data_IF_319945260879
#
_entry.id   IF_319945260879
#
_cell.length_a   1.000
_cell.length_b   1.000
_cell.length_c   1.000
_cell.angle_alpha   90.00
_cell.angle_beta   90.00
_cell.angle_gamma   90.00
#
_symmetry.space_group_name_H-M   'P 1'
#
loop_
_entity.id
_entity.type
_entity.pdbx_description
1 polymer ?
#
# COMPACT_ATOMS: atom_id res chain seq x y z
N UNK A 1 -15.84 -14.04 1.03
CA UNK A 1 -14.20 -13.77 0.60
C UNK A 1 -14.38 -12.22 0.34
N UNK A 2 -13.34 -11.37 1.03
CA UNK A 2 -13.45 -10.00 0.32
C UNK A 2 -12.30 -9.89 0.12
N UNK A 3 -11.73 -9.17 -1.26
CA UNK A 3 -10.71 -8.50 -1.19
C UNK A 3 -10.88 -6.94 -0.41
N UNK A 4 -9.37 -6.68 0.63
CA UNK A 4 -9.48 -5.68 0.56
C UNK A 4 -8.03 -5.07 -0.08
N UNK A 5 -8.54 -3.61 -0.40
CA UNK A 5 -7.28 -2.65 -1.00
C UNK A 5 -6.75 -2.07 -0.19
N UNK A 6 -5.13 -1.48 -0.27
CA UNK A 6 -4.63 -0.58 0.20
C UNK A 6 -3.15 0.22 -0.27
N UNK A 7 -3.48 1.83 -0.73
CA UNK A 7 -2.75 2.14 -1.34
C UNK A 7 -1.44 2.49 -0.75
N UNK A 8 -0.01 2.07 -0.42
CA UNK A 8 1.09 3.14 -0.24
C UNK A 8 1.61 3.91 -0.99
N UNK A 9 2.36 4.64 -0.18
CA UNK A 9 2.87 6.04 -0.90
C UNK A 9 3.76 6.71 -0.01
N UNK A 10 4.74 6.59 -0.35
CA UNK A 10 6.07 7.43 0.25
C UNK A 10 6.92 8.13 -0.96
N UNK A 11 7.65 8.68 -0.12
CA UNK A 11 8.67 9.52 -1.07
C UNK A 11 9.70 8.50 -1.61
N UNK A 12 10.21 8.68 -2.85
CA UNK A 12 11.24 7.34 -3.18
C UNK A 12 12.51 7.61 -2.49
N UNK A 13 12.44 7.11 -1.37
CA UNK A 13 13.89 6.51 -0.31
C UNK A 13 13.34 5.18 0.12
N UNK A 14 14.62 4.44 0.95
CA UNK A 14 14.21 3.36 1.43
C UNK A 14 12.92 3.47 2.38
N UNK A 15 12.13 4.28 3.03
CA UNK A 15 11.15 4.30 3.80
C UNK A 15 9.95 3.48 2.76
N UNK A 16 9.72 3.93 1.25
CA UNK A 16 8.67 3.09 0.89
C UNK A 16 8.93 1.76 0.77
N UNK A 17 10.59 1.37 0.30
CA UNK A 17 10.74 0.22 0.20
C UNK A 17 9.82 -0.90 1.52
N UNK A 18 10.75 -0.47 2.53
CA UNK A 18 10.53 -1.23 3.56
C UNK A 18 8.47 -0.98 4.26
N UNK A 19 8.12 0.05 3.54
CA UNK A 19 6.27 -0.34 4.07
C UNK A 19 5.79 -0.99 2.93
N UNK A 20 6.11 -0.87 1.83
CA UNK A 20 5.90 -2.35 0.60
C UNK A 20 6.21 -3.70 1.23
N UNK A 21 7.20 -3.99 1.52
CA UNK A 21 8.32 -5.24 2.18
C UNK A 21 7.36 -5.50 3.39
N UNK A 22 6.71 -4.93 4.31
CA UNK A 22 6.19 -4.69 5.69
C UNK A 22 4.53 -5.14 5.01
N UNK A 23 4.09 -4.77 3.99
CA UNK A 23 2.85 -5.31 3.45
C UNK A 23 2.92 -6.69 3.04
N UNK A 24 3.88 -7.10 2.17
CA UNK A 24 3.92 -8.23 1.60
C UNK A 24 4.11 -9.25 3.32
N UNK A 25 4.75 -9.06 4.20
CA UNK A 25 5.41 -9.79 5.17
C UNK A 25 4.26 -10.17 5.80
N UNK A 26 3.19 -9.65 5.82
CA UNK A 26 1.90 -9.48 6.22
C UNK A 26 0.92 -10.19 5.82
N UNK A 27 1.48 -10.72 4.45
CA UNK A 27 -0.02 -11.43 3.51
C UNK A 27 -0.47 -11.01 2.71
N UNK A 28 -0.34 -9.55 2.55
CA UNK A 28 -0.98 -8.64 0.88
C UNK A 28 0.20 -8.90 -0.09
N UNK A 29 -0.60 -9.16 -1.42
CA UNK A 29 0.02 -9.54 -2.59
C UNK A 29 -0.20 -7.77 -3.05
N UNK A 30 0.79 -7.67 -4.18
CA UNK A 30 1.03 -6.38 -5.39
C UNK A 30 0.05 -6.62 -5.77
N UNK A 31 -0.66 -5.38 -6.49
CA UNK A 31 -1.82 -5.15 -7.32
C UNK A 31 -1.06 -4.39 -8.37
N UNK A 32 -0.97 -4.91 -9.73
CA UNK A 32 -0.38 -4.08 -10.54
C UNK A 32 1.00 -3.38 -10.47
N UNK A 33 1.48 -2.58 -11.24
CA UNK A 33 2.86 -1.73 -11.44
C UNK A 33 3.01 -0.72 -10.35
N UNK A 34 4.27 -0.38 -9.30
CA UNK A 34 3.82 0.95 -9.07
C UNK A 34 4.01 2.12 -9.46
N UNK A 35 3.44 3.00 -9.71
CA UNK A 35 3.42 4.30 -10.13
C UNK A 35 4.36 5.62 -8.96
N UNK A 36 5.34 6.45 -10.34
CA UNK A 36 5.70 7.40 -9.70
C UNK A 36 5.30 8.91 -10.15
N UNK A 37 5.21 9.96 -9.12
CA UNK A 37 5.22 11.20 -9.88
C UNK A 37 6.07 12.20 -8.96
N UNK A 38 6.15 13.39 -9.45
CA UNK A 38 6.81 14.30 -8.87
C UNK A 38 6.05 14.95 -8.26
N UNK A 39 5.93 15.54 -7.20
CA UNK A 39 5.52 17.08 -6.23
C UNK A 39 6.44 17.77 -5.96
N UNK A 40 5.57 18.64 -7.01
CA UNK A 40 6.36 20.09 -7.39
C UNK A 40 6.27 20.91 -5.79
N UNK A 41 5.47 20.59 -4.78
CA UNK A 41 4.96 21.48 -4.00
C UNK A 41 6.25 21.18 -2.13
N UNK A 42 6.75 19.84 -2.32
CA UNK A 42 7.75 19.42 -1.67
C UNK A 42 9.50 19.55 -2.18
N UNK A 43 9.03 19.16 -3.37
CA UNK A 43 10.08 19.29 -4.24
C UNK A 43 10.81 17.86 -4.19
N UNK A 44 9.86 16.49 -4.40
CA UNK A 44 10.31 14.95 -3.86
C UNK A 44 9.92 14.22 -4.73
N UNK A 45 10.58 13.52 -5.42
CA UNK A 45 9.36 12.27 -5.91
C UNK A 45 8.80 11.42 -4.99
N UNK A 46 7.48 11.25 -5.28
CA UNK A 46 6.24 10.54 -4.63
C UNK A 46 6.16 9.02 -5.39
N UNK A 47 6.35 7.72 -4.94
CA UNK A 47 5.91 6.37 -4.58
C UNK A 47 4.67 5.82 -5.03
N UNK A 48 3.94 5.33 -5.40
CA UNK A 48 2.37 4.42 -4.91
C UNK A 48 3.00 2.92 -5.27
N UNK A 49 2.21 1.67 -4.26
CA UNK A 49 1.96 0.64 -5.09
C UNK A 49 0.74 0.57 -4.32
N UNK A 50 -0.05 -0.79 -5.01
CA UNK A 50 -1.49 -1.02 -4.86
C UNK A 50 -1.26 -2.37 -4.06
N UNK A 51 -1.96 -2.57 -3.05
CA UNK A 51 -1.79 -4.13 -2.21
C UNK A 51 -2.96 -4.47 -2.08
N UNK A 52 -3.31 -5.82 -2.29
CA UNK A 52 -4.50 -6.30 -1.78
C UNK A 52 -4.21 -7.73 -1.09
N UNK A 53 -5.24 -7.65 -0.28
CA UNK A 53 -5.07 -9.18 0.21
C UNK A 53 -7.22 -9.77 0.80
N UNK A 54 -6.83 -10.79 0.53
CA UNK A 54 -8.26 -11.95 0.65
C UNK A 54 -8.16 -12.10 2.39
N UNK A 55 -9.44 -11.81 2.73
CA UNK A 55 -9.99 -11.78 3.92
C UNK A 55 -11.11 -12.93 3.75
N UNK A 56 -11.82 -13.76 4.79
CA UNK A 56 -12.88 -13.82 5.15
C UNK A 56 -14.06 -13.02 5.45
N UNK A 57 -13.52 -12.37 6.39
CA UNK A 57 -14.76 -11.23 7.01
C UNK A 57 -15.27 -10.36 6.27
N UNK A 58 -16.18 -9.79 6.24
CA UNK A 58 -16.80 -8.45 5.30
C UNK A 58 -16.05 -7.58 5.52
N UNK A 59 -15.94 -6.54 4.51
CA UNK A 59 -15.78 -5.20 4.68
C UNK A 59 -16.86 -3.97 5.75
N UNK A 60 -15.85 -3.53 6.58
CA UNK A 60 -16.72 -2.74 7.23
C UNK A 60 -15.90 -0.86 7.18
N UNK A 61 -16.07 0.17 6.99
CA UNK A 61 -15.39 1.49 6.68
C UNK A 61 -14.34 1.51 8.24
N UNK A 62 -14.87 0.96 9.43
CA UNK A 62 -14.29 1.26 10.32
C UNK A 62 -12.91 0.01 10.86
N UNK A 63 -12.77 -0.92 9.51
CA UNK A 63 -11.72 -1.58 9.92
C UNK A 63 -10.49 -1.45 9.37
N UNK A 64 -9.41 -1.48 10.41
CA UNK A 64 -8.11 -1.24 10.25
C UNK A 64 -7.41 -2.09 9.08
N UNK A 65 -7.25 -1.60 8.14
CA UNK A 65 -6.44 -2.29 6.58
C UNK A 65 -5.04 -2.51 7.54
N UNK A 66 -4.37 -1.42 8.17
CA UNK A 66 -3.20 -1.92 8.53
C UNK A 66 -2.99 -3.41 8.77
N UNK A 67 -3.46 -3.27 10.42
CA UNK A 67 -3.76 -4.69 11.27
C UNK A 67 -4.23 -5.69 10.52
N UNK A 68 -4.82 -6.00 9.37
CA UNK A 68 -5.25 -6.95 8.84
C UNK A 68 -4.41 -7.94 7.78
#
# INVERSE_FOLDING_TARGET
MTTLYRFLSEEDTSAFCHKVSAALANGWSLYGSPTQTFDAASGVMRCGQAVIKEVAADYTPDMKLGDQ
#
